data_IF_740526983560
#
_entry.id   IF_740526983560
#
_cell.length_a   1.000
_cell.length_b   1.000
_cell.length_c   1.000
_cell.angle_alpha   90.00
_cell.angle_beta   90.00
_cell.angle_gamma   90.00
#
_symmetry.space_group_name_H-M   'P 1'
#
loop_
_entity.id
_entity.type
_entity.pdbx_description
1 polymer ?
#
# COMPACT_ATOMS: atom_id res chain seq x y z
N UNK A 1 28.04 3.56 31.66
CA UNK A 1 26.24 3.84 31.86
C UNK A 1 25.79 3.69 33.08
N UNK A 2 25.89 2.39 33.88
CA UNK A 2 25.01 2.81 35.66
C UNK A 2 25.62 3.41 36.99
N UNK A 3 27.48 4.14 36.46
CA UNK A 3 27.57 4.61 37.16
C UNK A 3 27.50 6.14 36.43
N UNK A 4 27.39 6.71 35.91
CA UNK A 4 27.29 7.81 35.44
C UNK A 4 25.43 8.24 35.61
N UNK A 5 24.29 7.48 35.91
CA UNK A 5 23.27 7.98 36.19
C UNK A 5 22.42 8.72 34.97
N UNK A 6 22.99 8.11 33.74
CA UNK A 6 22.04 8.55 32.78
C UNK A 6 20.74 7.79 32.28
N UNK A 7 19.88 7.81 32.66
CA UNK A 7 18.50 7.34 32.15
C UNK A 7 17.98 7.95 30.88
N UNK A 8 17.90 6.90 29.78
CA UNK A 8 17.99 7.09 28.45
C UNK A 8 16.11 7.67 28.46
N UNK A 9 15.69 8.70 28.68
CA UNK A 9 13.92 9.29 28.61
C UNK A 9 13.13 8.48 27.39
N UNK A 10 12.65 7.12 28.15
CA UNK A 10 11.57 6.91 27.26
C UNK A 10 10.51 7.93 26.83
N UNK A 11 10.72 7.95 25.62
CA UNK A 11 9.52 8.86 24.60
C UNK A 11 8.30 7.91 24.64
N UNK A 12 7.11 8.43 25.21
CA UNK A 12 5.77 8.08 25.46
C UNK A 12 5.15 7.29 24.16
N UNK A 13 4.71 6.00 24.22
CA UNK A 13 3.98 5.63 22.76
C UNK A 13 3.14 6.39 22.22
N UNK A 14 3.12 6.02 21.12
CA UNK A 14 2.16 6.88 20.10
C UNK A 14 0.40 6.08 20.27
N UNK A 15 -0.58 6.88 21.05
CA UNK A 15 -1.51 6.19 21.10
C UNK A 15 -2.10 5.53 20.19
N UNK A 16 -1.90 4.29 19.68
CA UNK A 16 -3.04 3.61 18.62
C UNK A 16 -4.31 3.61 19.14
N UNK A 17 -4.99 3.81 17.94
CA UNK A 17 -6.62 3.66 18.11
C UNK A 17 -6.62 2.03 18.37
N UNK A 18 -7.44 1.82 19.20
CA UNK A 18 -7.81 0.05 19.86
C UNK A 18 -9.23 0.23 19.20
N UNK A 19 -9.17 1.02 18.20
CA UNK A 19 -11.18 0.67 17.70
C UNK A 19 -10.72 -0.99 17.19
N UNK A 20 -12.01 -1.43 17.57
CA UNK A 20 -12.34 -2.77 16.88
C UNK A 20 -12.58 -2.75 16.06
N UNK A 21 -11.58 -3.02 14.97
CA UNK A 21 -11.33 -3.05 13.41
C UNK A 21 -12.61 -4.31 13.37
N UNK A 22 -13.64 -3.87 12.88
CA UNK A 22 -14.54 -4.81 11.71
C UNK A 22 -13.67 -5.43 11.24
N UNK A 23 -13.80 -7.02 11.13
CA UNK A 23 -13.05 -7.37 10.53
C UNK A 23 -13.51 -7.53 8.44
N UNK A 24 -12.69 -7.56 8.04
CA UNK A 24 -12.94 -6.83 6.61
C UNK A 24 -13.38 -8.31 5.91
N UNK A 25 -14.71 -7.26 5.30
CA UNK A 25 -15.64 -8.64 4.69
C UNK A 25 -14.48 -9.60 3.85
N UNK A 26 -14.55 -10.66 3.43
CA UNK A 26 -13.73 -11.03 2.25
C UNK A 26 -14.68 -11.53 1.17
N UNK A 27 -13.93 -11.10 -0.13
CA UNK A 27 -14.57 -11.01 -1.45
C UNK A 27 -14.93 -12.72 -1.19
N UNK A 28 -16.06 -12.71 -2.25
CA UNK A 28 -16.87 -14.20 -2.69
C UNK A 28 -16.59 -14.66 -3.80
N UNK A 29 -16.08 -13.53 -5.03
CA UNK A 29 -15.73 -13.85 -6.30
C UNK A 29 -14.71 -12.59 -6.77
N UNK A 30 -13.88 -13.36 -7.97
CA UNK A 30 -12.78 -12.55 -8.34
C UNK A 30 -13.55 -10.87 -9.30
N UNK A 31 -12.67 -10.07 -8.80
CA UNK A 31 -13.51 -8.75 -9.08
C UNK A 31 -14.50 -8.14 -8.52
N UNK A 32 -14.73 -8.51 -6.94
CA UNK A 32 -15.64 -7.74 -5.78
C UNK A 32 -14.91 -7.08 -5.09
N UNK A 33 -13.46 -6.94 -5.31
CA UNK A 33 -12.40 -6.20 -4.55
C UNK A 33 -11.28 -6.08 -4.81
N UNK A 34 -10.33 -5.01 -5.01
CA UNK A 34 -8.85 -4.64 -5.40
C UNK A 34 -8.51 -3.80 -4.34
N UNK A 35 -7.47 -4.42 -3.95
CA UNK A 35 -6.15 -4.11 -3.15
C UNK A 35 -5.66 -3.06 -3.85
N UNK A 36 -5.03 -1.73 -3.28
CA UNK A 36 -3.98 -0.86 -3.91
C UNK A 36 -2.90 -0.66 -3.04
N UNK A 37 -1.32 -0.60 -3.18
CA UNK A 37 -0.72 -0.29 -2.51
C UNK A 37 0.56 0.04 -3.03
N UNK A 38 1.48 0.71 -2.69
CA UNK A 38 2.88 1.27 -3.18
C UNK A 38 4.16 0.62 -2.52
N UNK A 39 4.97 0.19 -3.04
CA UNK A 39 6.40 -0.05 -3.15
C UNK A 39 7.51 0.94 -3.45
N UNK A 40 7.61 1.63 -2.16
CA UNK A 40 8.95 2.44 -2.62
C UNK A 40 10.39 1.73 -3.07
N UNK A 41 11.30 2.41 -3.79
CA UNK A 41 12.68 1.93 -3.75
C UNK A 41 13.54 2.99 -4.23
N UNK A 42 14.52 2.59 -4.32
CA UNK A 42 15.85 3.71 -5.40
C UNK A 42 16.82 2.89 -5.67
N UNK A 43 16.80 3.63 -7.30
CA UNK A 43 18.47 3.49 -7.87
C UNK A 43 19.73 3.80 -7.29
N UNK A 44 20.78 3.12 -7.86
CA UNK A 44 21.93 3.31 -6.96
C UNK A 44 22.24 4.48 -7.16
N UNK A 45 21.81 5.51 -8.01
CA UNK A 45 22.28 7.23 -8.11
C UNK A 45 21.56 7.65 -7.02
N UNK A 46 20.27 7.29 -5.85
CA UNK A 46 19.43 7.72 -5.03
C UNK A 46 18.30 8.22 -5.81
N UNK A 47 18.17 8.15 -6.65
CA UNK A 47 16.60 8.66 -7.40
C UNK A 47 15.72 7.30 -7.04
N UNK A 48 14.58 8.10 -6.27
CA UNK A 48 13.32 7.26 -5.58
C UNK A 48 12.62 7.13 -6.75
N UNK A 49 11.89 5.56 -7.23
CA UNK A 49 10.90 5.51 -7.56
C UNK A 49 9.95 4.77 -6.84
N UNK A 50 8.71 4.17 -7.73
CA UNK A 50 7.71 3.68 -6.72
C UNK A 50 7.12 2.56 -7.77
N UNK A 51 6.54 1.50 -7.12
CA UNK A 51 5.47 0.65 -8.30
C UNK A 51 4.17 0.75 -7.14
N UNK A 52 3.18 0.85 -8.23
CA UNK A 52 1.90 0.34 -8.10
C UNK A 52 1.45 -0.98 -7.93
N UNK A 53 1.23 -1.47 -7.24
CA UNK A 53 0.42 -2.68 -7.01
C UNK A 53 -1.17 -3.13 -6.99
N UNK A 54 -1.80 -3.51 -7.34
CA UNK A 54 -3.05 -3.83 -7.92
C UNK A 54 -3.32 -5.40 -7.88
N UNK A 55 -4.32 -5.55 -6.71
CA UNK A 55 -4.06 -7.06 -6.59
C UNK A 55 -5.83 -7.52 -6.56
N UNK A 56 -6.49 -8.69 -7.16
CA UNK A 56 -7.50 -8.76 -6.73
C UNK A 56 -7.62 -9.69 -5.72
N UNK A 57 -8.41 -9.18 -4.52
CA UNK A 57 -8.65 -9.93 -3.33
C UNK A 57 -8.96 -11.39 -2.95
N UNK A 58 -9.81 -11.60 -3.58
CA UNK A 58 -10.26 -13.26 -4.17
C UNK A 58 -9.55 -14.27 -4.99
N UNK A 59 -8.75 -13.77 -6.04
CA UNK A 59 -7.97 -14.78 -6.74
C UNK A 59 -6.69 -14.35 -6.32
N UNK A 60 -5.94 -13.58 -5.65
CA UNK A 60 -4.69 -12.65 -5.63
C UNK A 60 -3.93 -12.54 -6.92
N UNK A 61 -4.95 -12.33 -8.05
CA UNK A 61 -4.26 -12.01 -9.26
C UNK A 61 -3.89 -10.56 -8.99
N UNK A 62 -2.19 -10.26 -9.40
CA UNK A 62 -1.67 -9.09 -9.77
C UNK A 62 -2.85 -8.39 -10.95
N UNK A 63 -3.09 -7.40 -10.65
CA UNK A 63 -4.15 -6.80 -12.11
C UNK A 63 -3.46 -5.79 -12.85
N UNK A 64 -2.21 -4.79 -11.59
CA UNK A 64 -0.94 -4.28 -12.30
C UNK A 64 0.09 -3.89 -11.37
N UNK A 65 1.41 -4.39 -12.29
CA UNK A 65 2.26 -3.75 -11.11
C UNK A 65 2.97 -2.40 -12.33
N UNK A 66 3.06 -1.10 -11.82
CA UNK A 66 3.60 -0.07 -12.51
C UNK A 66 3.96 0.86 -11.60
N UNK A 67 5.91 0.91 -12.21
CA UNK A 67 6.76 1.40 -11.85
C UNK A 67 7.10 2.91 -12.41
N UNK A 68 7.34 4.04 -11.50
CA UNK A 68 7.10 5.02 -12.35
C UNK A 68 8.17 5.44 -10.86
N UNK A 69 8.83 7.12 -11.47
CA UNK A 69 9.70 7.88 -10.69
C UNK A 69 8.78 8.68 -10.10
N UNK A 70 7.53 9.00 -10.41
CA UNK A 70 5.96 10.29 -10.45
C UNK A 70 4.76 8.85 -10.81
N UNK A 71 4.36 8.94 -9.65
CA UNK A 71 2.67 8.32 -9.96
C UNK A 71 1.65 9.22 -9.09
N UNK A 72 1.70 10.00 -9.98
CA UNK A 72 0.60 11.24 -9.59
C UNK A 72 -0.97 10.33 -10.04
N UNK A 73 -1.83 10.66 -9.29
CA UNK A 73 -3.23 10.72 -9.19
C UNK A 73 -3.89 10.40 -10.53
N UNK A 74 -3.49 10.54 -11.33
CA UNK A 74 -3.89 11.33 -12.77
C UNK A 74 -3.22 9.48 -13.17
N UNK A 75 -1.94 9.55 -13.01
CA UNK A 75 -1.87 8.41 -13.78
C UNK A 75 -2.24 7.26 -13.38
N UNK A 76 -2.27 6.81 -11.60
CA UNK A 76 -3.33 6.17 -11.08
C UNK A 76 -4.67 6.09 -11.45
N UNK A 77 -5.21 6.97 -11.67
CA UNK A 77 -6.52 6.83 -12.52
C UNK A 77 -6.38 5.93 -13.88
N UNK A 78 -5.19 6.69 -15.14
CA UNK A 78 -5.47 5.95 -16.09
C UNK A 78 -5.58 4.32 -15.72
N UNK A 79 -4.51 4.05 -15.17
CA UNK A 79 -4.47 2.52 -15.06
C UNK A 79 -5.23 1.95 -14.20
N UNK A 80 -6.36 2.27 -12.76
CA UNK A 80 -7.47 1.85 -12.84
C UNK A 80 -8.67 2.01 -14.32
N UNK A 81 -8.73 3.07 -14.92
CA UNK A 81 -9.62 3.06 -16.23
C UNK A 81 -9.48 1.84 -16.92
N UNK A 82 -8.12 1.51 -17.31
CA UNK A 82 -7.65 0.31 -18.66
C UNK A 82 -7.52 -1.03 -18.08
N UNK A 83 -7.96 -1.16 -16.56
CA UNK A 83 -8.14 -2.44 -15.68
C UNK A 83 -9.55 -2.87 -15.49
N UNK A 84 -10.48 -1.32 -15.33
CA UNK A 84 -12.00 -1.47 -15.40
C UNK A 84 -12.15 -1.88 -16.80
N UNK A 85 -11.97 -1.04 -17.24
CA UNK A 85 -12.31 -1.28 -19.22
C UNK A 85 -12.27 -2.96 -19.54
N UNK A 86 -11.66 -3.63 -18.90
CA UNK A 86 -10.97 -5.25 -19.47
C UNK A 86 -11.67 -5.72 -18.50
N UNK A 87 -12.07 -5.78 -17.19
CA UNK A 87 -12.65 -6.59 -16.04
C UNK A 87 -14.27 -6.04 -15.50
N UNK A 88 -14.54 -5.10 -15.32
CA UNK A 88 -15.82 -4.19 -14.83
C UNK A 88 -15.35 -3.55 -13.53
N UNK A 89 -16.02 -2.60 -13.10
CA UNK A 89 -15.73 -2.33 -11.84
C UNK A 89 -16.31 -3.36 -11.03
N UNK A 90 -14.88 -2.93 -9.46
CA UNK A 90 -15.13 -3.73 -8.24
C UNK A 90 -16.66 -3.11 -7.37
#
# INVERSE_FOLDING_TARGET
YREERLQVRKRGGRKRALGTRRPMLVPERPNERWSLDFVSDAFTDGRRFRVLAIVDDFSRECLALVADTSLSGLRVIRELTAITARRGRP
#
